data_IF_207211857611
#
_entry.id   IF_207211857611
#
_cell.length_a   1.000
_cell.length_b   1.000
_cell.length_c   1.000
_cell.angle_alpha   90.00
_cell.angle_beta   90.00
_cell.angle_gamma   90.00
#
_symmetry.space_group_name_H-M   'P 1'
#
loop_
_entity.id
_entity.type
_entity.pdbx_description
1 polymer ?
#
# COMPACT_ATOMS: atom_id res chain seq x y z
N UNK A 1 22.11 -5.51 14.20
CA UNK A 1 21.90 -4.12 14.22
C UNK A 1 22.71 -3.05 13.09
N UNK A 2 21.59 -1.73 12.70
CA UNK A 2 21.85 -1.12 11.26
C UNK A 2 21.53 0.59 11.97
N UNK A 3 22.11 1.36 11.52
CA UNK A 3 21.70 2.75 12.38
C UNK A 3 19.71 3.31 11.52
N UNK A 4 19.50 3.67 12.18
CA UNK A 4 18.00 3.99 11.69
C UNK A 4 17.89 5.15 10.49
N UNK A 5 19.33 5.77 10.18
CA UNK A 5 19.19 6.83 9.08
C UNK A 5 20.12 6.17 8.09
N UNK A 6 20.34 5.45 8.06
CA UNK A 6 20.93 4.16 7.52
C UNK A 6 19.72 3.37 6.74
N UNK A 7 19.23 2.81 7.16
CA UNK A 7 18.01 1.95 7.02
C UNK A 7 17.27 2.61 6.02
N UNK A 8 16.83 3.94 6.70
CA UNK A 8 16.60 5.00 5.90
C UNK A 8 16.43 5.07 4.57
N UNK A 9 17.77 5.47 4.95
CA UNK A 9 18.72 6.09 2.88
C UNK A 9 18.26 4.37 2.01
N UNK A 10 18.43 3.56 2.97
CA UNK A 10 18.50 2.51 2.09
C UNK A 10 16.92 2.12 2.06
N UNK A 11 16.11 2.38 2.52
CA UNK A 11 14.26 2.19 1.73
C UNK A 11 14.36 3.58 0.83
N UNK A 12 14.79 4.61 0.96
CA UNK A 12 14.57 5.46 -0.07
C UNK A 12 15.40 5.35 -1.42
N UNK A 13 16.32 4.78 -1.06
CA UNK A 13 17.58 3.69 -2.58
C UNK A 13 16.30 3.19 -2.88
N UNK A 14 15.72 2.30 -2.22
CA UNK A 14 15.20 1.35 -2.63
C UNK A 14 13.27 1.38 -3.12
N UNK A 15 12.85 2.94 -2.70
CA UNK A 15 11.72 3.16 -3.17
C UNK A 15 11.84 4.18 -4.59
N UNK A 16 13.43 4.85 -4.20
CA UNK A 16 13.41 5.60 -5.79
C UNK A 16 13.17 7.09 -5.67
N UNK A 17 14.04 7.79 -5.97
CA UNK A 17 14.03 9.53 -5.29
C UNK A 17 13.38 10.19 -6.38
N UNK A 18 12.82 9.65 -7.86
CA UNK A 18 11.90 10.40 -8.63
C UNK A 18 10.39 9.99 -8.34
N UNK A 19 9.87 8.31 -7.73
CA UNK A 19 8.70 8.29 -7.16
C UNK A 19 8.38 9.26 -5.89
N UNK A 20 9.80 9.49 -5.30
CA UNK A 20 9.51 9.87 -3.79
C UNK A 20 8.89 11.13 -4.09
N UNK A 21 9.78 11.86 -5.00
CA UNK A 21 9.56 13.30 -5.44
C UNK A 21 8.33 13.82 -6.07
N UNK A 22 7.51 12.80 -6.84
CA UNK A 22 6.22 12.41 -7.60
C UNK A 22 5.27 12.47 -6.41
N UNK A 23 5.40 11.60 -5.35
CA UNK A 23 4.47 11.33 -4.13
C UNK A 23 4.08 12.76 -3.66
N UNK A 24 5.30 13.71 -3.62
CA UNK A 24 5.59 14.92 -2.51
C UNK A 24 3.98 16.39 -3.34
N UNK A 25 3.89 15.89 -4.87
CA UNK A 25 2.70 16.08 -5.75
C UNK A 25 1.48 15.79 -5.59
N UNK A 26 1.39 14.39 -5.41
CA UNK A 26 0.60 13.44 -5.90
C UNK A 26 -0.34 12.97 -4.96
N UNK A 27 0.29 13.09 -3.74
CA UNK A 27 -0.38 11.90 -2.12
C UNK A 27 -0.30 13.38 -1.56
N UNK A 28 -1.58 13.66 -0.51
CA UNK A 28 -1.71 13.99 0.70
C UNK A 28 -1.22 13.63 1.52
N UNK A 29 -0.67 12.50 1.89
CA UNK A 29 -0.39 11.56 2.97
C UNK A 29 1.05 11.00 2.51
N UNK A 30 1.80 11.84 3.72
CA UNK A 30 3.26 11.45 3.79
C UNK A 30 3.96 10.28 3.30
N UNK A 31 4.99 10.14 2.35
CA UNK A 31 5.60 9.33 2.27
C UNK A 31 6.97 9.78 2.82
N UNK A 32 7.71 8.81 3.30
CA UNK A 32 8.76 8.56 4.14
C UNK A 32 8.63 8.28 5.68
N UNK A 33 9.71 8.74 6.27
CA UNK A 33 9.85 8.77 7.70
C UNK A 33 8.96 10.09 8.29
N UNK A 34 8.33 9.38 9.20
CA UNK A 34 7.33 10.22 9.85
C UNK A 34 7.71 10.74 11.19
N UNK A 35 8.31 9.86 11.96
CA UNK A 35 8.60 10.16 13.25
C UNK A 35 9.95 9.16 13.97
N UNK A 36 10.77 9.69 14.14
CA UNK A 36 12.00 9.22 14.38
C UNK A 36 12.08 8.42 16.21
N UNK A 37 12.96 6.99 16.17
CA UNK A 37 12.55 6.12 17.38
C UNK A 37 14.12 6.48 17.93
N UNK A 38 14.55 5.54 18.41
CA UNK A 38 15.84 4.62 18.57
C UNK A 38 17.24 4.68 17.34
N UNK A 39 18.30 5.34 17.61
CA UNK A 39 18.95 5.23 16.46
C UNK A 39 19.46 3.72 16.46
N UNK A 40 20.14 2.78 17.10
CA UNK A 40 19.50 1.28 16.78
C UNK A 40 18.98 0.26 15.97
N UNK A 41 18.36 -0.06 15.24
CA UNK A 41 17.79 -1.08 14.48
C UNK A 41 17.90 -2.63 14.89
N UNK A 42 17.15 -3.11 15.40
CA UNK A 42 17.24 -5.05 15.66
C UNK A 42 16.41 -5.47 15.19
N UNK A 43 14.94 -4.78 15.06
CA UNK A 43 13.63 -5.36 14.64
C UNK A 43 13.05 -3.93 14.01
N UNK A 44 12.22 -5.05 12.53
CA UNK A 44 11.22 -4.32 12.27
C UNK A 44 9.79 -5.06 11.85
N UNK A 45 8.96 -4.20 12.03
CA UNK A 45 7.29 -4.76 11.70
C UNK A 45 6.90 -3.81 10.63
N UNK A 46 6.47 -4.46 9.55
CA UNK A 46 5.72 -4.60 8.63
C UNK A 46 3.72 -4.16 8.96
N UNK A 47 2.94 -3.43 7.76
CA UNK A 47 1.65 -3.26 8.41
C UNK A 47 0.86 -2.63 7.25
N UNK A 48 -0.20 -2.68 7.06
CA UNK A 48 -0.78 -2.04 6.25
C UNK A 48 -0.94 -0.84 6.74
N UNK A 49 -1.93 -0.09 7.95
CA UNK A 49 -2.08 0.69 8.73
C UNK A 49 -1.15 0.73 9.98
N UNK A 50 -1.37 2.10 10.37
CA UNK A 50 -0.93 2.49 11.80
C UNK A 50 -2.16 2.86 12.68
N UNK A 51 -2.64 1.63 13.49
CA UNK A 51 -3.15 1.43 14.06
C UNK A 51 -2.42 1.31 15.53
N UNK A 52 -3.91 0.75 16.71
CA UNK A 52 -3.10 0.41 18.13
C UNK A 52 -3.02 -0.66 18.54
N UNK A 53 -3.62 -1.68 18.05
CA UNK A 53 -3.50 -3.02 18.20
C UNK A 53 -2.12 -3.68 17.23
N UNK A 54 -1.94 -2.78 16.19
CA UNK A 54 -0.22 -3.60 15.39
C UNK A 54 0.63 -2.53 16.26
N UNK A 55 0.32 -1.45 16.87
CA UNK A 55 1.64 -0.88 18.19
C UNK A 55 1.84 -2.07 19.02
N UNK A 56 0.75 -1.88 20.10
CA UNK A 56 1.16 -3.06 21.04
C UNK A 56 1.57 -4.72 20.54
N UNK A 57 1.17 -4.94 19.42
CA UNK A 57 1.93 -6.22 19.28
C UNK A 57 3.60 -6.01 18.68
N UNK A 58 3.72 -4.70 17.58
CA UNK A 58 5.21 -4.68 17.73
C UNK A 58 5.99 -4.19 18.77
N UNK A 59 5.34 -3.49 19.95
CA UNK A 59 5.86 -3.26 21.18
C UNK A 59 6.01 -4.15 21.95
N UNK A 60 5.62 -5.50 21.93
CA UNK A 60 5.26 -7.15 22.50
C UNK A 60 6.57 -7.93 21.56
N UNK A 61 6.55 -7.20 20.72
CA UNK A 61 7.74 -8.11 19.74
C UNK A 61 8.88 -7.38 19.91
N UNK A 62 9.20 -6.22 20.65
CA UNK A 62 10.36 -5.50 20.78
C UNK A 62 10.93 -4.99 19.49
N UNK A 63 10.18 -5.08 18.34
CA UNK A 63 10.23 -3.69 17.05
C UNK A 63 10.57 -2.36 17.83
N UNK A 64 11.52 -1.92 16.97
CA UNK A 64 12.23 -0.87 16.90
C UNK A 64 12.01 -0.03 15.77
N UNK A 65 11.65 -0.55 14.73
CA UNK A 65 10.78 0.69 13.44
C UNK A 65 9.82 -0.23 13.11
N UNK A 66 8.77 0.63 12.56
CA UNK A 66 7.61 -0.14 11.61
C UNK A 66 7.83 0.65 10.45
N UNK A 67 6.99 -0.02 9.59
CA UNK A 67 6.91 0.43 7.92
C UNK A 67 5.46 0.25 7.68
N UNK A 68 4.71 1.31 7.18
CA UNK A 68 3.18 1.43 6.79
C UNK A 68 3.26 1.07 5.57
N UNK A 69 2.47 1.13 4.85
CA UNK A 69 1.18 1.34 3.50
C UNK A 69 0.55 2.75 4.10
N UNK A 70 -0.15 2.81 5.05
CA UNK A 70 -0.79 4.15 5.35
C UNK A 70 -0.34 4.25 7.06
N UNK A 71 0.75 5.25 6.88
CA UNK A 71 1.04 5.98 8.16
C UNK A 71 0.48 7.06 8.90
N UNK A 72 0.44 8.21 9.54
CA UNK A 72 0.10 9.11 9.80
C UNK A 72 -0.61 9.95 9.18
N UNK A 73 -1.79 10.23 9.21
CA UNK A 73 -2.12 11.05 7.86
C UNK A 73 -1.83 12.94 8.59
N UNK A 74 -1.40 13.56 7.97
CA UNK A 74 -0.69 15.13 8.59
C UNK A 74 -1.75 15.85 8.43
N UNK A 75 -2.89 15.47 7.53
CA UNK A 75 -4.83 16.36 7.71
C UNK A 75 -5.21 16.06 9.06
N UNK A 76 -4.73 15.09 9.86
CA UNK A 76 -5.19 15.31 11.51
C UNK A 76 -4.63 15.81 12.02
N UNK A 77 -3.19 16.81 11.80
CA UNK A 77 -2.65 17.76 12.67
C UNK A 77 -3.12 19.15 12.49
N UNK A 78 -4.36 19.16 11.80
CA UNK A 78 -4.41 20.93 11.18
C UNK A 78 -5.56 21.06 12.38
N UNK A 79 -6.41 20.54 13.30
CA UNK A 79 -6.82 20.11 14.74
C UNK A 79 -6.68 19.67 15.60
N UNK A 80 -7.72 19.63 16.92
CA UNK A 80 -7.28 19.00 18.14
C UNK A 80 -6.79 17.11 17.47
N UNK A 81 -5.69 16.65 18.41
CA UNK A 81 -5.58 15.19 18.20
C UNK A 81 -6.98 14.48 18.68
N UNK A 82 -7.41 13.58 18.19
CA UNK A 82 -8.47 12.99 18.75
C UNK A 82 -7.80 11.75 19.87
N UNK A 83 -8.68 11.31 20.81
CA UNK A 83 -8.00 10.59 21.85
C UNK A 83 -7.23 9.20 21.57
N UNK A 84 -7.88 8.51 20.06
CA UNK A 84 -7.23 7.90 19.49
C UNK A 84 -5.28 7.82 19.38
N UNK A 85 -5.94 9.00 18.42
CA UNK A 85 -4.39 9.21 17.74
C UNK A 85 -3.58 9.69 18.93
N UNK A 86 -3.70 10.29 19.85
CA UNK A 86 -2.98 10.73 21.47
C UNK A 86 -2.14 9.16 22.11
N UNK A 87 -3.65 8.11 21.76
CA UNK A 87 -3.08 6.67 22.38
C UNK A 87 -2.34 6.13 21.85
N UNK A 88 -1.97 5.88 19.97
CA UNK A 88 -1.01 5.60 19.44
C UNK A 88 0.04 6.42 19.55
N UNK A 89 0.07 7.65 19.40
CA UNK A 89 1.54 8.89 19.69
C UNK A 89 2.09 8.17 21.00
N UNK A 90 1.61 8.09 22.46
CA UNK A 90 2.01 7.78 23.67
C UNK A 90 2.78 6.07 23.36
N UNK A 91 1.83 5.49 22.21
CA UNK A 91 2.70 3.93 22.50
C UNK A 91 3.97 4.40 21.62
N UNK A 92 3.93 4.96 20.63
CA UNK A 92 5.30 5.24 19.57
C UNK A 92 6.17 5.76 20.66
N UNK A 93 5.72 7.07 20.95
CA UNK A 93 7.39 7.80 21.84
C UNK A 93 7.64 7.33 23.26
N UNK A 94 6.39 6.50 24.02
CA UNK A 94 7.27 5.76 24.84
C UNK A 94 8.31 4.66 24.80
N UNK A 95 7.95 3.87 23.78
CA UNK A 95 8.69 2.75 23.44
C UNK A 95 9.99 3.34 22.32
N UNK A 96 9.68 4.73 21.94
CA UNK A 96 10.76 5.27 21.15
C UNK A 96 11.25 4.51 19.45
N UNK A 97 9.55 4.12 18.87
CA UNK A 97 9.63 3.71 17.82
C UNK A 97 9.75 4.23 16.57
N UNK A 98 10.67 4.55 15.58
CA UNK A 98 10.66 4.79 14.45
C UNK A 98 9.30 4.57 13.43
N UNK A 99 9.04 5.52 13.29
CA UNK A 99 7.75 5.11 12.01
C UNK A 99 7.96 5.81 10.62
N UNK A 100 7.67 5.10 9.50
CA UNK A 100 7.83 5.08 8.24
C UNK A 100 6.65 4.90 7.54
N UNK A 101 5.82 5.60 6.68
CA UNK A 101 4.98 5.20 5.86
C UNK A 101 5.00 5.91 4.36
N UNK A 102 4.41 4.82 3.38
CA UNK A 102 4.42 5.15 2.09
C UNK A 102 3.53 4.59 1.35
N UNK A 103 2.50 5.24 1.10
CA UNK A 103 1.00 5.43 0.49
C UNK A 103 1.45 5.29 -1.35
N UNK A 104 1.33 6.70 -1.76
CA UNK A 104 1.58 6.54 -3.04
C UNK A 104 2.73 5.85 -3.67
N UNK A 105 3.57 5.84 -3.26
CA UNK A 105 4.86 4.97 -3.34
C UNK A 105 4.68 3.32 -3.22
N UNK A 106 4.57 2.31 -2.65
CA UNK A 106 4.07 1.65 -2.49
C UNK A 106 3.01 1.12 -3.17
N UNK A 107 1.91 1.62 -3.63
CA UNK A 107 0.47 1.26 -4.91
C UNK A 107 1.93 1.79 -6.01
N UNK A 108 2.40 2.72 -6.20
CA UNK A 108 3.14 3.26 -7.97
C UNK A 108 4.39 2.23 -8.07
N UNK A 109 4.79 1.96 -7.28
CA UNK A 109 6.22 1.02 -7.44
C UNK A 109 6.55 0.00 -8.39
N UNK A 110 6.65 -0.30 -9.40
CA UNK A 110 6.73 -1.19 -10.47
C UNK A 110 6.98 -2.81 -9.60
N UNK A 111 7.80 -2.78 -8.77
CA UNK A 111 8.29 -4.09 -8.51
C UNK A 111 8.02 -4.61 -7.05
N UNK A 112 7.75 -3.88 -6.06
CA UNK A 112 7.93 -4.20 -4.75
C UNK A 112 6.25 -3.52 -4.55
N UNK A 113 5.60 -2.45 -5.34
CA UNK A 113 4.49 -1.95 -4.80
C UNK A 113 2.90 -3.67 -5.06
N UNK A 114 2.01 -2.35 -4.15
CA UNK A 114 1.19 -3.07 -3.93
C UNK A 114 0.53 -4.11 -5.18
N UNK A 115 0.11 -3.12 -6.30
CA UNK A 115 -0.34 -3.51 -7.74
C UNK A 115 0.49 -3.86 -8.28
N UNK A 116 2.24 -3.66 -8.22
CA UNK A 116 2.91 -4.76 -9.00
C UNK A 116 3.39 -6.03 -8.58
N UNK A 117 3.46 -6.14 -7.19
CA UNK A 117 3.04 -7.71 -6.20
C UNK A 117 1.66 -8.66 -6.47
N UNK A 118 0.40 -7.49 -6.45
CA UNK A 118 -1.08 -7.85 -6.92
C UNK A 118 -0.75 -8.98 -8.26
N UNK A 119 -0.32 -8.12 -9.61
CA UNK A 119 -0.17 -8.16 -10.86
C UNK A 119 0.46 -9.25 -10.92
N UNK A 120 2.57 -9.34 -10.37
CA UNK A 120 2.84 -10.58 -10.34
C UNK A 120 2.25 -11.92 -9.71
N UNK A 121 1.39 -11.98 -8.54
CA UNK A 121 0.97 -12.82 -8.25
C UNK A 121 0.04 -13.59 -8.85
N UNK A 122 -0.60 -12.57 -9.89
CA UNK A 122 -1.85 -13.28 -11.08
C UNK A 122 -1.38 -13.83 -11.84
N UNK A 123 0.16 -13.93 -11.95
CA UNK A 123 1.00 -14.63 -13.22
C UNK A 123 0.77 -13.46 -14.43
N UNK A 124 0.20 -12.45 -14.47
CA UNK A 124 0.53 -10.85 -15.57
C UNK A 124 1.43 -10.35 -15.20
N UNK A 125 1.90 -9.41 -16.52
CA UNK A 125 2.97 -8.53 -16.81
C UNK A 125 3.01 -7.01 -16.91
N UNK A 126 3.14 -6.28 -15.91
CA UNK A 126 3.20 -5.06 -16.46
C UNK A 126 3.19 -4.21 -17.64
N UNK A 127 2.55 -3.78 -18.52
CA UNK A 127 2.66 -3.07 -19.65
C UNK A 127 2.62 -1.78 -20.06
N UNK A 128 2.05 -0.94 -18.69
CA UNK A 128 2.11 0.64 -18.54
C UNK A 128 0.98 0.90 -17.62
N UNK A 129 1.10 2.53 -17.45
CA UNK A 129 0.43 2.87 -16.47
C UNK A 129 -1.28 2.80 -16.51
N UNK A 130 -2.10 2.66 -15.60
CA UNK A 130 -3.42 2.95 -15.91
C UNK A 130 -4.65 4.10 -15.35
N UNK A 131 -3.86 4.42 -14.25
CA UNK A 131 -5.07 4.99 -13.32
C UNK A 131 -4.22 6.37 -12.87
N UNK A 132 -5.18 7.37 -12.99
CA UNK A 132 -4.04 8.51 -11.84
C UNK A 132 -3.07 8.59 -12.65
N UNK A 133 -2.03 9.10 -11.31
CA UNK A 133 -0.64 10.32 -11.77
C UNK A 133 0.08 8.45 -11.90
N UNK A 134 -0.09 7.47 -12.01
CA UNK A 134 0.37 6.25 -11.67
C UNK A 134 0.35 5.00 -10.52
N UNK A 135 -1.39 5.10 -9.85
CA UNK A 135 -1.91 4.60 -8.78
C UNK A 135 -2.46 3.23 -9.17
N UNK A 136 -2.51 2.89 -10.48
CA UNK A 136 -2.35 1.77 -10.69
C UNK A 136 -1.79 1.14 -12.06
N UNK A 137 -1.77 0.26 -12.46
CA UNK A 137 -0.79 -0.53 -14.02
C UNK A 137 -2.09 -1.27 -14.64
N UNK A 138 -1.61 -1.38 -15.73
CA UNK A 138 -2.26 -2.48 -16.94
C UNK A 138 -1.27 -3.43 -17.43
N UNK A 139 -1.66 -4.58 -17.01
CA UNK A 139 -1.13 -5.73 -17.13
C UNK A 139 -1.47 -6.66 -18.30
N UNK A 140 -0.38 -7.76 -18.69
CA UNK A 140 -1.04 -8.48 -20.13
C UNK A 140 -0.60 -10.25 -19.18
N UNK A 141 -1.72 -10.71 -19.70
CA UNK A 141 -1.37 -11.98 -19.57
C UNK A 141 -0.80 -13.06 -20.54
N UNK A 142 0.27 -14.25 -20.64
CA UNK A 142 0.78 -14.62 -21.97
C UNK A 142 -0.45 -15.52 -22.32
N UNK A 143 -1.42 -15.98 -22.04
CA UNK A 143 -2.40 -16.93 -22.32
C UNK A 143 -3.48 -16.17 -22.11
N UNK A 144 -4.58 -16.06 -22.60
CA UNK A 144 -6.04 -15.60 -21.76
C UNK A 144 -6.63 -16.76 -20.55
N UNK A 145 -6.91 -15.72 -19.60
CA UNK A 145 -7.43 -16.60 -18.76
C UNK A 145 -9.13 -16.37 -18.34
N UNK A 146 -9.76 -17.24 -18.00
CA UNK A 146 -11.19 -17.87 -18.00
C UNK A 146 -11.53 -16.62 -16.48
N UNK A 147 -12.32 -16.16 -16.39
CA UNK A 147 -12.92 -15.52 -15.56
C UNK A 147 -13.25 -16.33 -13.96
N UNK A 148 -13.25 -17.15 -14.08
CA UNK A 148 -13.93 -18.37 -12.98
C UNK A 148 -12.47 -18.50 -12.48
N UNK A 149 -10.82 -18.52 -13.07
CA UNK A 149 -10.09 -19.41 -12.78
C UNK A 149 -9.14 -18.26 -12.15
N UNK A 150 -9.50 -16.15 -12.72
CA UNK A 150 -9.05 -15.59 -12.02
C UNK A 150 -9.88 -14.91 -10.88
N UNK A 151 -10.95 -15.33 -10.78
CA UNK A 151 -11.92 -15.17 -9.22
C UNK A 151 -11.21 -15.96 -8.43
N UNK A 152 -10.90 -17.04 -9.00
CA UNK A 152 -10.56 -18.05 -7.82
C UNK A 152 -9.26 -17.76 -7.08
N UNK A 153 -8.53 -17.85 -8.57
CA UNK A 153 -6.88 -16.97 -8.03
C UNK A 153 -6.49 -15.72 -6.92
N UNK A 154 -7.93 -14.72 -7.24
CA UNK A 154 -7.77 -13.95 -6.46
C UNK A 154 -8.54 -14.36 -4.75
N UNK A 155 -9.30 -14.93 -5.03
CA UNK A 155 -9.79 -15.54 -3.58
C UNK A 155 -8.63 -16.20 -3.11
N UNK A 156 -7.65 -16.94 -3.42
CA UNK A 156 -6.66 -17.69 -2.93
C UNK A 156 -5.65 -16.39 -2.61
N UNK A 157 -5.60 -15.61 -3.70
CA UNK A 157 -4.60 -14.87 -2.87
C UNK A 157 -4.39 -13.18 -1.87
N UNK A 158 -6.06 -13.11 -1.52
CA UNK A 158 -6.56 -12.20 -0.65
C UNK A 158 -7.02 -13.03 0.14
N UNK A 159 -7.02 -14.26 0.34
CA UNK A 159 -7.80 -14.91 1.67
C UNK A 159 -8.96 -14.46 1.86
N UNK A 160 -9.63 -13.87 0.99
CA UNK A 160 -11.14 -13.57 1.74
C UNK A 160 -12.14 -13.75 -0.02
N UNK A 161 -13.72 -13.77 0.01
CA UNK A 161 -14.49 -13.60 -1.02
C UNK A 161 -13.91 -12.52 -2.12
N UNK A 162 -14.26 -13.40 -3.05
CA UNK A 162 -14.42 -11.81 -4.62
C UNK A 162 -15.88 -11.41 -4.77
N UNK A 163 -15.94 -10.06 -4.45
CA UNK A 163 -17.40 -9.64 -5.19
C UNK A 163 -16.44 -9.82 -6.90
N UNK A 164 -17.31 -9.58 -7.63
CA UNK A 164 -16.98 -9.71 -9.11
C UNK A 164 -18.78 -9.54 -10.21
N UNK A 165 -18.10 -8.40 -10.68
CA UNK A 165 -19.20 -8.11 -11.88
C UNK A 165 -18.96 -8.07 -12.99
N UNK A 166 -19.85 -8.93 -14.12
CA UNK A 166 -18.82 -9.70 -15.09
C UNK A 166 -20.16 -9.08 -16.06
N UNK A 167 -19.49 -8.67 -17.28
CA UNK A 167 -20.35 -8.01 -18.36
C UNK A 167 -20.58 -9.28 -19.38
N UNK A 168 -19.36 -10.33 -19.70
CA UNK A 168 -19.26 -11.62 -20.27
C UNK A 168 -18.70 -12.10 -19.62
N UNK A 169 -18.78 -13.15 -20.67
CA UNK A 169 -17.76 -15.08 -20.02
C UNK A 169 -16.20 -14.93 -21.01
N UNK A 170 -16.22 -14.15 -22.17
CA UNK A 170 -15.07 -14.07 -22.47
C UNK A 170 -13.68 -14.20 -21.74
N UNK A 171 -12.49 -15.00 -22.55
CA UNK A 171 -11.08 -14.93 -21.72
C UNK A 171 -10.54 -13.68 -21.42
N UNK A 172 -10.02 -13.76 -20.08
CA UNK A 172 -9.36 -12.01 -19.92
C UNK A 172 -7.79 -11.70 -20.53
N UNK A 173 -7.81 -11.36 -21.21
CA UNK A 173 -6.07 -11.14 -21.72
C UNK A 173 -5.69 -9.97 -21.04
N UNK A 174 -6.09 -8.96 -21.14
CA UNK A 174 -5.55 -7.54 -20.57
C UNK A 174 -6.17 -7.16 -19.18
N UNK A 175 -5.44 -6.86 -17.91
CA UNK A 175 -6.17 -6.20 -16.36
C UNK A 175 -5.95 -5.32 -16.07
N UNK A 176 -6.74 -4.16 -15.84
CA UNK A 176 -5.63 -3.01 -14.82
C UNK A 176 -5.91 -3.23 -13.24
N UNK A 177 -5.06 -3.04 -12.42
CA UNK A 177 -4.98 -3.39 -11.54
C UNK A 177 -4.98 -2.28 -10.62
N UNK A 178 -5.68 -1.75 -9.49
CA UNK A 178 -5.69 -0.76 -8.72
C UNK A 178 -5.85 -1.00 -7.17
N UNK A 179 -5.01 -1.05 -6.31
CA UNK A 179 -5.09 -1.58 -4.93
C UNK A 179 -6.10 0.08 -3.83
N UNK A 180 -6.92 -0.80 -2.94
CA UNK A 180 -6.86 0.38 -2.01
C UNK A 180 -8.58 1.07 -2.46
N UNK A 181 -8.47 1.99 -2.52
CA UNK A 181 -9.76 2.95 -2.06
C UNK A 181 -10.23 3.19 -3.70
N UNK A 182 -10.07 2.34 -5.12
CA UNK A 182 -10.58 2.93 -6.14
C UNK A 182 -11.83 1.93 -6.36
N UNK A 183 -12.76 1.51 -5.73
CA UNK A 183 -13.72 1.43 -5.72
C UNK A 183 -14.61 2.10 -6.58
N UNK A 184 -15.17 1.99 -7.49
CA UNK A 184 -16.27 2.23 -8.39
C UNK A 184 -17.40 2.88 -7.70
N UNK A 185 -17.84 4.35 -8.37
CA UNK A 185 -19.00 4.77 -7.57
C UNK A 185 -20.43 3.93 -7.95
N UNK A 186 -21.47 4.13 -7.36
CA UNK A 186 -22.68 3.92 -7.84
C UNK A 186 -22.94 4.03 -9.56
N UNK A 187 -22.94 5.35 -9.73
CA UNK A 187 -22.85 6.32 -11.08
C UNK A 187 -22.03 5.75 -11.94
N UNK A 188 -20.75 5.29 -11.86
CA UNK A 188 -19.85 4.59 -12.53
C UNK A 188 -20.05 3.08 -12.90
N UNK A 189 -20.57 2.45 -11.82
CA UNK A 189 -20.97 0.99 -11.92
C UNK A 189 -21.78 1.11 -13.10
N UNK A 190 -23.40 1.96 -12.84
CA UNK A 190 -24.46 1.83 -13.90
C UNK A 190 -24.16 2.14 -15.47
N UNK A 191 -23.22 2.92 -15.58
CA UNK A 191 -22.33 3.06 -16.94
C UNK A 191 -21.71 1.99 -17.39
N UNK A 192 -20.92 1.16 -16.40
CA UNK A 192 -20.23 -0.19 -16.99
C UNK A 192 -21.29 -1.17 -17.55
N UNK A 193 -22.78 -1.14 -16.80
CA UNK A 193 -23.95 -2.06 -17.08
C UNK A 193 -24.23 -1.95 -18.57
N UNK A 194 -23.92 -0.92 -19.34
CA UNK A 194 -25.15 -0.36 -20.13
C UNK A 194 -23.88 -0.69 -21.85
N UNK A 195 -22.64 -1.02 -21.32
CA UNK A 195 -22.08 -1.44 -22.31
C UNK A 195 -21.33 -2.85 -22.33
#
# INVERSE_FOLDING_TARGET
MVKRDELIKFIYQTIGKDLLAKALKVDEIANGAQILGKENVSKIALGTSLNEEFLKEAVKREADFCIFHHGFDPRTFKSRFSLSAQKRLKLIFKNDLTIVGFHFCLDAHPQIGNNATIIKRLGAKIIGQFWGEGWGFIAKFAEPQSLTALKNKCAKIFNHEISSFLVNSKPVRTIAVVSGGAKPGAEEMAVMEER
#
